data_IF_433644663216
#
_entry.id   IF_433644663216
#
_cell.length_a   1.000
_cell.length_b   1.000
_cell.length_c   1.000
_cell.angle_alpha   90.00
_cell.angle_beta   90.00
_cell.angle_gamma   90.00
#
_symmetry.space_group_name_H-M   'P 1'
#
loop_
_entity.id
_entity.type
_entity.pdbx_description
1 polymer ?
#
# COMPACT_ATOMS: atom_id res chain seq x y z
N UNK A 1 -4.92 41.34 -20.38
CA UNK A 1 -6.34 41.13 -19.78
C UNK A 1 -5.89 39.46 -20.64
N UNK A 2 -5.71 38.77 -20.32
CA UNK A 2 -6.32 37.51 -21.27
C UNK A 2 -6.98 36.16 -20.34
N UNK A 3 -8.44 36.29 -20.06
CA UNK A 3 -8.92 35.11 -19.86
C UNK A 3 -8.60 33.85 -20.35
N UNK A 4 -8.60 33.19 -19.42
CA UNK A 4 -8.21 31.30 -19.56
C UNK A 4 -9.40 30.97 -19.22
N UNK A 5 -10.45 30.74 -20.34
CA UNK A 5 -11.81 29.90 -20.42
C UNK A 5 -11.32 28.37 -20.08
N UNK A 6 -11.17 27.63 -19.19
CA UNK A 6 -10.96 26.02 -19.03
C UNK A 6 -12.32 25.50 -19.93
N UNK A 7 -12.28 25.28 -21.22
CA UNK A 7 -13.55 24.24 -21.90
C UNK A 7 -13.10 22.97 -20.96
N UNK A 8 -14.85 23.03 -20.10
CA UNK A 8 -15.06 21.74 -18.80
C UNK A 8 -15.48 20.64 -20.28
N UNK A 9 -14.81 19.85 -20.63
CA UNK A 9 -15.11 18.69 -21.70
C UNK A 9 -15.22 17.42 -21.01
N UNK A 10 -16.57 17.05 -20.30
CA UNK A 10 -16.48 15.78 -19.70
C UNK A 10 -16.41 14.82 -20.39
N UNK A 11 -15.51 14.07 -20.38
CA UNK A 11 -15.18 12.79 -20.81
C UNK A 11 -15.69 11.35 -20.28
N UNK A 12 -16.51 10.50 -21.43
CA UNK A 12 -17.21 9.18 -20.94
C UNK A 12 -16.13 7.95 -21.24
N UNK A 13 -15.66 7.40 -19.84
CA UNK A 13 -14.73 6.33 -19.78
C UNK A 13 -15.76 5.20 -18.91
N UNK A 14 -15.81 4.20 -20.17
CA UNK A 14 -16.13 2.77 -19.31
C UNK A 14 -15.26 2.09 -18.50
N UNK A 15 -16.01 1.40 -17.53
CA UNK A 15 -15.00 0.93 -16.11
C UNK A 15 -15.79 -0.43 -16.45
N UNK A 16 -14.94 -1.32 -16.48
CA UNK A 16 -15.44 -2.57 -15.70
C UNK A 16 -14.93 -3.16 -14.72
N UNK A 17 -16.39 -3.11 -13.69
CA UNK A 17 -16.68 -3.79 -12.37
C UNK A 17 -17.25 -4.74 -12.35
N UNK A 18 -16.78 -6.19 -11.09
CA UNK A 18 -17.20 -7.23 -11.18
C UNK A 18 -19.01 -7.42 -10.28
N UNK A 19 -19.66 -8.12 -10.78
CA UNK A 19 -21.04 -7.96 -10.26
C UNK A 19 -21.41 -7.68 -9.11
N UNK A 20 -20.09 -8.12 -7.61
CA UNK A 20 -20.32 -7.86 -6.61
C UNK A 20 -20.29 -6.59 -5.99
N UNK A 21 -19.09 -6.15 -6.93
CA UNK A 21 -18.64 -4.43 -6.95
C UNK A 21 -20.05 -3.70 -7.80
N UNK A 22 -20.56 -3.90 -8.32
CA UNK A 22 -21.88 -3.35 -8.86
C UNK A 22 -23.00 -3.35 -8.09
N UNK A 23 -23.09 -4.35 -7.06
CA UNK A 23 -24.29 -4.40 -6.18
C UNK A 23 -23.97 -3.36 -5.31
N UNK A 24 -22.73 -3.46 -4.68
CA UNK A 24 -21.82 -2.62 -3.32
C UNK A 24 -22.46 -0.98 -4.04
N UNK A 25 -22.07 -0.54 -5.14
CA UNK A 25 -22.17 0.48 -5.71
C UNK A 25 -23.90 1.07 -5.85
N UNK A 26 -24.52 0.01 -6.31
CA UNK A 26 -26.09 0.16 -6.34
C UNK A 26 -26.06 0.53 -4.41
N UNK A 27 -26.01 -0.33 -3.90
CA UNK A 27 -26.71 -0.53 -2.20
C UNK A 27 -25.81 1.72 -1.72
N UNK A 28 -25.09 1.76 -2.29
CA UNK A 28 -24.04 2.77 -1.51
C UNK A 28 -24.57 3.96 -2.40
N UNK A 29 -25.09 4.05 -3.65
CA UNK A 29 -25.98 5.25 -4.24
C UNK A 29 -27.75 5.35 -3.64
N UNK A 30 -27.80 4.33 -3.72
CA UNK A 30 -29.11 4.01 -2.82
C UNK A 30 -29.08 5.18 -1.87
N UNK A 31 -28.45 4.84 -0.81
CA UNK A 31 -27.99 5.38 0.42
C UNK A 31 -27.96 6.77 0.28
N UNK A 32 -27.30 7.04 -0.91
CA UNK A 32 -26.61 8.92 -0.78
C UNK A 32 -28.34 9.23 -1.96
N UNK A 33 -28.63 8.71 -1.99
CA UNK A 33 -29.51 9.17 -2.82
C UNK A 33 -29.20 9.41 -3.98
N UNK A 34 -28.31 9.04 -4.48
CA UNK A 34 -27.52 9.38 -5.85
C UNK A 34 -27.49 8.15 -7.22
N UNK A 35 -27.60 8.75 -8.30
CA UNK A 35 -26.93 7.67 -9.59
C UNK A 35 -25.73 7.20 -9.51
N UNK A 36 -25.54 5.80 -10.36
CA UNK A 36 -24.18 5.62 -9.89
C UNK A 36 -22.88 6.38 -10.50
N UNK A 37 -23.18 7.32 -11.46
CA UNK A 37 -22.45 7.93 -11.99
C UNK A 37 -22.02 9.04 -11.25
N UNK A 38 -23.21 10.11 -10.64
CA UNK A 38 -22.75 10.47 -9.50
C UNK A 38 -22.52 10.22 -8.28
N UNK A 39 -22.62 8.81 -7.81
CA UNK A 39 -21.73 8.17 -6.00
C UNK A 39 -20.12 7.53 -7.01
N UNK A 40 -20.25 7.32 -8.02
CA UNK A 40 -18.36 7.17 -8.67
C UNK A 40 -18.03 8.63 -8.89
N UNK A 41 -18.44 9.46 -9.27
CA UNK A 41 -17.91 11.54 -9.12
C UNK A 41 -17.85 12.04 -8.08
N UNK A 42 -18.86 11.21 -6.71
CA UNK A 42 -18.25 11.37 -5.26
C UNK A 42 -17.37 10.87 -4.93
N UNK A 43 -16.82 9.03 -5.31
CA UNK A 43 -15.99 8.73 -4.30
C UNK A 43 -14.65 8.90 -5.31
N UNK A 44 -14.63 9.13 -6.37
CA UNK A 44 -13.54 9.86 -7.07
C UNK A 44 -13.65 11.25 -6.73
N UNK A 45 -14.45 11.50 -6.26
CA UNK A 45 -14.14 13.35 -5.89
C UNK A 45 -13.19 12.76 -4.28
N UNK A 46 -13.87 12.13 -3.59
CA UNK A 46 -13.60 11.76 -2.19
C UNK A 46 -11.79 11.29 -2.73
N UNK A 47 -11.62 10.36 -3.06
CA UNK A 47 -10.56 10.09 -3.32
C UNK A 47 -9.31 11.14 -4.07
N UNK A 48 -10.08 12.08 -4.87
CA UNK A 48 -9.59 13.18 -5.00
C UNK A 48 -9.30 14.23 -4.07
N UNK A 49 -10.16 15.02 -3.58
CA UNK A 49 -10.58 15.88 -2.65
C UNK A 49 -9.77 15.06 -1.16
N UNK A 50 -9.99 13.71 -0.67
CA UNK A 50 -8.49 13.63 -0.41
C UNK A 50 -7.42 13.36 -1.29
N UNK A 51 -6.89 14.60 -1.65
CA UNK A 51 -5.26 14.59 -1.74
C UNK A 51 -4.42 13.78 -0.31
N UNK A 52 -3.54 13.30 -0.53
CA UNK A 52 -2.58 12.71 0.82
C UNK A 52 -1.71 14.17 0.94
N UNK A 53 -2.39 15.33 0.55
CA UNK A 53 -1.72 16.52 0.81
C UNK A 53 -3.11 17.21 1.83
N UNK A 54 -3.07 17.53 2.58
CA UNK A 54 -3.97 18.13 4.00
C UNK A 54 -4.97 17.23 3.96
N UNK A 55 -4.85 16.67 5.68
CA UNK A 55 -6.51 16.89 5.99
C UNK A 55 -6.93 18.10 5.39
N UNK A 56 -8.39 17.41 4.64
CA UNK A 56 -9.41 18.48 3.89
C UNK A 56 -9.82 19.40 5.21
N UNK A 57 -9.27 20.70 5.56
CA UNK A 57 -9.77 21.66 5.98
C UNK A 57 -11.49 20.84 6.13
N UNK A 58 -11.62 20.60 7.89
CA UNK A 58 -12.62 19.55 8.08
C UNK A 58 -13.84 20.89 8.23
N UNK A 59 -14.41 20.79 7.01
CA UNK A 59 -15.74 21.19 7.14
C UNK A 59 -16.94 21.22 8.78
N UNK A 60 -16.42 22.91 9.05
CA UNK A 60 -17.54 23.06 10.15
C UNK A 60 -17.18 22.39 11.37
N UNK A 61 -16.73 22.56 12.43
CA UNK A 61 -17.24 22.48 14.17
C UNK A 61 -16.12 21.00 14.38
N UNK A 62 -15.46 19.86 13.60
CA UNK A 62 -14.90 18.89 13.89
C UNK A 62 -13.13 19.56 13.99
N UNK A 63 -12.51 20.55 13.55
CA UNK A 63 -11.34 20.51 13.20
C UNK A 63 -10.49 20.58 14.54
N UNK A 64 -10.38 21.03 15.88
CA UNK A 64 -10.19 21.44 17.01
C UNK A 64 -10.17 19.81 17.46
N UNK A 65 -10.87 19.01 17.24
CA UNK A 65 -11.29 17.14 17.73
C UNK A 65 -10.42 16.99 17.15
N UNK A 66 -10.48 16.87 15.35
CA UNK A 66 -9.77 15.98 14.68
C UNK A 66 -7.94 16.66 15.07
N UNK A 67 -7.54 17.69 15.26
CA UNK A 67 -6.25 18.03 15.47
C UNK A 67 -6.05 17.80 16.93
N UNK A 68 -6.86 17.53 17.95
CA UNK A 68 -6.58 16.89 19.47
C UNK A 68 -6.51 15.23 19.40
N UNK A 69 -7.40 14.46 18.40
CA UNK A 69 -7.17 13.59 18.35
C UNK A 69 -6.05 12.81 17.19
N UNK A 70 -5.42 13.60 16.51
CA UNK A 70 -4.37 13.51 15.25
C UNK A 70 -3.09 13.92 16.04
N UNK A 71 -2.89 15.04 17.07
CA UNK A 71 -1.75 15.77 17.37
C UNK A 71 -1.15 15.50 18.78
N UNK A 72 -2.80 15.19 19.60
CA UNK A 72 -2.49 15.17 21.01
C UNK A 72 -2.70 16.41 21.66
N UNK A 73 -2.34 16.25 23.14
CA UNK A 73 -2.34 17.93 23.79
C UNK A 73 -2.23 18.75 23.56
N UNK A 74 -2.79 20.03 23.80
CA UNK A 74 -2.16 21.37 23.55
C UNK A 74 -1.83 22.74 24.39
N UNK A 75 -1.57 23.73 23.66
CA UNK A 75 -1.25 24.73 25.17
C UNK A 75 -2.26 25.43 24.79
N UNK A 76 -2.96 25.94 25.74
CA UNK A 76 -4.01 27.36 25.71
C UNK A 76 -2.87 28.24 25.87
N UNK A 77 -3.42 29.28 25.05
CA UNK A 77 -3.17 30.67 24.96
C UNK A 77 -4.15 31.47 25.17
N UNK A 78 -3.94 32.18 26.26
CA UNK A 78 -5.51 33.27 26.75
C UNK A 78 -5.40 34.84 26.41
N UNK A 79 -6.80 34.91 25.39
CA UNK A 79 -6.56 36.51 25.19
C UNK A 79 -6.91 37.56 25.84
N UNK A 80 -6.56 38.65 25.87
CA UNK A 80 -7.01 39.50 26.84
C UNK A 80 -8.29 39.95 27.07
N UNK A 81 -9.22 39.64 26.24
CA UNK A 81 -10.73 39.74 26.26
C UNK A 81 -11.62 37.85 26.61
N UNK A 82 -10.58 37.50 27.46
CA UNK A 82 -11.33 36.13 27.99
C UNK A 82 -11.01 35.20 27.17
N UNK A 83 -11.16 35.10 25.98
CA UNK A 83 -11.10 33.91 25.06
C UNK A 83 -9.86 32.80 24.58
N UNK A 84 -9.64 31.84 24.99
CA UNK A 84 -8.84 30.75 25.02
C UNK A 84 -8.25 30.19 23.43
N UNK A 85 -7.63 30.67 23.11
CA UNK A 85 -6.71 29.73 21.41
C UNK A 85 -6.13 28.25 22.46
N UNK A 86 -5.93 27.69 21.16
CA UNK A 86 -5.00 26.19 21.15
C UNK A 86 -3.95 26.35 20.73
N UNK A 87 -2.92 26.07 20.94
CA UNK A 87 -1.48 26.20 20.28
C UNK A 87 -1.47 24.37 20.05
N UNK A 88 -1.18 23.98 18.74
CA UNK A 88 -0.56 22.91 18.15
C UNK A 88 0.31 22.82 17.49
N UNK A 89 1.78 21.98 17.73
CA UNK A 89 2.62 21.71 17.07
C UNK A 89 2.33 20.18 15.90
N UNK A 90 1.70 20.46 15.08
CA UNK A 90 1.51 19.59 13.85
C UNK A 90 2.78 18.89 12.79
N UNK A 91 3.43 18.01 13.21
CA UNK A 91 4.08 17.57 12.22
C UNK A 91 3.81 17.03 10.30
N UNK A 92 3.81 17.96 9.65
CA UNK A 92 3.64 17.15 8.32
C UNK A 92 4.93 16.55 7.67
N UNK A 93 4.41 15.64 8.18
CA UNK A 93 5.50 14.54 6.95
C UNK A 93 6.90 15.08 7.43
N UNK A 94 8.03 15.85 7.04
CA UNK A 94 9.10 16.04 7.29
C UNK A 94 9.17 17.74 7.94
N UNK A 95 7.92 18.47 7.78
CA UNK A 95 8.00 19.73 8.12
C UNK A 95 7.16 19.88 9.50
N UNK A 96 7.44 20.80 10.22
CA UNK A 96 6.91 21.36 11.03
C UNK A 96 5.60 22.43 10.84
N UNK A 97 4.32 22.17 11.16
CA UNK A 97 3.29 23.09 11.28
C UNK A 97 2.92 23.55 12.39
N UNK A 98 3.26 24.35 12.62
CA UNK A 98 2.17 25.69 14.11
C UNK A 98 0.53 25.81 13.31
N UNK A 99 -0.52 24.84 14.16
CA UNK A 99 -1.62 25.28 14.33
C UNK A 99 -1.77 25.86 15.33
N UNK A 100 -3.03 27.17 15.13
CA UNK A 100 -4.03 27.88 16.32
C UNK A 100 -5.23 27.83 16.06
N UNK A 101 -6.04 27.05 17.23
CA UNK A 101 -7.35 27.33 16.72
C UNK A 101 -8.43 27.61 17.83
N UNK A 102 -9.29 28.46 17.30
CA UNK A 102 -10.29 28.45 18.23
C UNK A 102 -11.64 27.66 18.71
N UNK A 103 -11.47 26.76 19.77
CA UNK A 103 -12.81 26.12 20.25
C UNK A 103 -14.09 26.83 20.00
N UNK A 104 -14.28 27.92 20.22
CA UNK A 104 -15.42 28.31 20.14
C UNK A 104 -15.93 28.98 18.97
N UNK A 105 -15.10 28.86 17.82
CA UNK A 105 -15.08 28.87 16.51
C UNK A 105 -16.13 27.81 15.98
N UNK A 106 -17.24 27.22 15.97
CA UNK A 106 -17.76 26.31 15.92
C UNK A 106 -18.66 26.20 14.09
N UNK A 107 -18.45 27.16 13.45
CA UNK A 107 -19.43 27.29 12.32
C UNK A 107 -17.95 28.09 11.31
N UNK A 108 -16.73 28.73 11.58
CA UNK A 108 -15.89 28.36 10.60
C UNK A 108 -14.91 27.06 11.23
N UNK A 109 -13.85 26.91 10.27
CA UNK A 109 -12.86 25.80 10.31
C UNK A 109 -12.27 25.75 11.67
N UNK A 110 -12.51 26.31 12.91
CA UNK A 110 -11.56 26.58 13.93
C UNK A 110 -10.47 27.00 13.90
N UNK A 111 -10.21 28.17 12.83
CA UNK A 111 -9.29 28.98 12.43
C UNK A 111 -9.60 30.22 12.77
N UNK A 112 -9.43 31.06 13.57
CA UNK A 112 -9.33 32.53 14.38
C UNK A 112 -9.31 33.46 12.92
N UNK A 113 -10.00 34.43 12.69
CA UNK A 113 -9.26 35.34 12.09
C UNK A 113 -8.03 36.17 12.67
N UNK A 114 -6.36 35.57 11.84
CA UNK A 114 -5.60 35.81 12.35
C UNK A 114 -5.48 38.03 12.85
N UNK A 115 -5.64 38.14 11.68
CA UNK A 115 -5.53 39.52 11.44
C UNK A 115 -6.11 40.46 13.06
N UNK A 116 -7.42 39.54 13.53
CA UNK A 116 -7.85 40.56 14.98
C UNK A 116 -6.67 39.81 16.10
N UNK A 117 -5.74 39.20 16.11
CA UNK A 117 -5.09 38.68 16.80
C UNK A 117 -3.93 39.67 17.54
N UNK A 118 -3.59 39.80 16.33
CA UNK A 118 -1.79 40.68 16.21
C UNK A 118 -2.09 41.89 17.83
N UNK A 119 -1.27 41.87 18.31
CA UNK A 119 -1.26 43.31 20.08
C UNK A 119 -1.94 42.41 21.01
N UNK A 120 -2.45 40.86 20.67
CA UNK A 120 -3.05 40.76 22.42
C UNK A 120 -2.13 40.13 23.00
N UNK A 121 -0.89 39.64 22.46
CA UNK A 121 0.79 38.99 23.05
C UNK A 121 1.53 38.88 22.30
N UNK A 122 2.68 39.32 23.07
CA UNK A 122 3.98 39.01 22.14
C UNK A 122 4.73 37.90 21.54
N UNK A 123 4.13 36.65 22.26
CA UNK A 123 4.25 34.92 22.00
C UNK A 123 2.95 35.12 20.61
N UNK A 124 1.85 35.51 21.07
CA UNK A 124 1.06 35.50 19.42
C UNK A 124 1.24 36.10 18.85
N UNK A 125 1.85 37.47 18.71
CA UNK A 125 2.63 38.00 17.66
C UNK A 125 3.60 37.53 16.84
N UNK A 126 4.36 36.86 17.75
CA UNK A 126 5.71 35.77 17.47
C UNK A 126 5.19 34.70 16.60
N UNK A 127 3.80 33.84 17.04
CA UNK A 127 3.04 32.59 15.99
C UNK A 127 2.95 33.50 14.77
N UNK A 128 1.79 34.63 14.99
CA UNK A 128 1.35 34.91 13.60
C UNK A 128 2.79 35.27 12.53
N UNK A 129 3.89 35.89 12.86
CA UNK A 129 4.96 36.10 12.10
C UNK A 129 5.25 35.02 11.43
N UNK A 130 5.78 33.96 12.45
CA UNK A 130 6.48 32.59 11.98
C UNK A 130 5.23 32.38 11.28
N UNK A 131 4.36 32.20 11.38
CA UNK A 131 3.40 31.33 10.47
C UNK A 131 3.27 31.89 9.16
N UNK A 132 3.51 33.33 8.93
CA UNK A 132 3.25 33.89 7.39
C UNK A 132 4.91 33.69 6.62
N UNK A 133 5.96 32.79 7.61
CA UNK A 133 7.40 32.54 7.00
C UNK A 133 7.67 31.40 6.95
N UNK A 134 8.57 30.89 6.35
CA UNK A 134 8.93 29.52 5.74
C UNK A 134 9.65 29.51 6.70
N UNK A 135 9.53 28.62 7.75
CA UNK A 135 10.63 27.67 8.92
C UNK A 135 10.53 26.00 8.89
N UNK A 136 11.70 25.80 9.75
CA UNK A 136 11.57 24.39 9.88
C UNK A 136 11.59 24.38 11.32
N UNK A 137 12.45 22.68 11.80
CA UNK A 137 12.05 22.61 13.65
C UNK A 137 13.66 22.75 14.34
N UNK A 138 14.20 23.68 13.05
CA UNK A 138 15.71 23.76 13.62
C UNK A 138 15.49 25.79 13.69
N UNK A 139 14.31 26.33 13.30
CA UNK A 139 14.15 27.74 13.13
C UNK A 139 14.35 27.87 14.76
N UNK A 140 15.29 29.08 14.96
CA UNK A 140 15.45 29.75 16.13
C UNK A 140 14.23 30.29 17.01
N UNK A 141 13.56 30.86 15.51
CA UNK A 141 12.06 31.54 16.14
C UNK A 141 10.90 30.62 16.21
N UNK A 142 10.68 29.68 16.18
CA UNK A 142 9.94 28.67 16.44
C UNK A 142 10.32 27.43 17.84
N UNK A 143 11.68 27.43 17.99
CA UNK A 143 12.24 26.80 19.23
C UNK A 143 11.97 27.91 20.16
N UNK A 144 11.67 29.30 20.27
CA UNK A 144 11.38 30.35 21.39
C UNK A 144 9.66 30.34 21.28
N UNK A 145 9.57 30.41 20.48
CA UNK A 145 7.63 30.36 20.64
C UNK A 145 6.99 28.67 21.81
N UNK A 146 8.02 27.38 21.11
CA UNK A 146 8.05 26.14 21.85
C UNK A 146 8.95 26.75 23.77
N UNK A 147 9.79 27.04 23.75
CA UNK A 147 10.37 27.50 24.75
C UNK A 147 8.99 28.37 25.63
N UNK A 148 8.89 29.31 25.01
CA UNK A 148 7.56 30.40 25.95
C UNK A 148 6.39 29.84 25.65
N UNK A 149 6.11 28.54 25.65
CA UNK A 149 4.90 27.60 25.88
C UNK A 149 5.00 26.70 26.59
N UNK A 150 6.57 26.19 27.09
CA UNK A 150 6.68 25.32 27.82
C UNK A 150 6.24 23.92 27.08
N UNK A 151 6.78 23.61 25.67
CA UNK A 151 6.63 22.55 24.63
C UNK A 151 8.12 22.31 24.25
N UNK A 152 8.24 20.98 24.41
CA UNK A 152 9.29 20.44 23.93
C UNK A 152 9.15 20.61 22.12
N UNK A 153 10.30 21.14 21.56
CA UNK A 153 10.41 21.39 20.01
C UNK A 153 10.76 20.28 19.10
N UNK A 154 11.26 19.10 20.18
CA UNK A 154 11.29 17.86 19.27
C UNK A 154 10.51 16.90 19.20
N UNK A 155 9.36 17.16 20.36
CA UNK A 155 8.40 15.83 20.92
C UNK A 155 8.01 15.11 19.83
N UNK A 156 7.54 15.96 18.31
CA UNK A 156 6.60 15.28 17.45
C UNK A 156 7.57 15.22 16.06
N UNK A 157 9.07 15.62 16.35
CA UNK A 157 10.06 15.95 15.42
C UNK A 157 10.08 14.36 14.15
N UNK A 158 10.20 14.38 13.12
CA UNK A 158 10.41 13.21 12.64
C UNK A 158 11.35 11.87 12.72
N UNK A 159 11.58 11.07 13.18
CA UNK A 159 12.74 10.10 13.83
C UNK A 159 12.41 9.35 12.55
N UNK A 160 14.08 8.94 12.27
CA UNK A 160 14.57 8.04 11.10
C UNK A 160 15.70 7.15 11.94
N UNK A 161 15.22 6.27 11.22
CA UNK A 161 16.52 4.81 11.36
C UNK A 161 17.73 5.52 11.26
N UNK A 162 18.46 5.14 12.22
CA UNK A 162 19.49 5.49 12.70
C UNK A 162 20.94 5.63 11.28
N UNK A 163 20.61 4.83 10.69
CA UNK A 163 21.54 4.25 9.18
C UNK A 163 21.25 5.08 8.42
N UNK A 164 19.89 5.90 8.05
CA UNK A 164 19.55 6.12 6.74
C UNK A 164 19.48 7.81 6.89
N UNK A 165 19.83 8.38 8.61
CA UNK A 165 19.78 10.01 9.24
C UNK A 165 20.11 11.04 7.74
N UNK A 166 21.12 10.54 7.42
CA UNK A 166 22.14 10.64 5.93
C UNK A 166 21.34 11.13 4.79
N UNK A 167 20.73 10.32 4.63
CA UNK A 167 20.26 10.22 3.04
C UNK A 167 18.44 10.99 3.42
N UNK A 168 17.74 10.86 4.30
CA UNK A 168 16.62 11.45 5.19
C UNK A 168 16.97 12.99 4.72
N UNK A 169 17.84 13.57 5.14
CA UNK A 169 18.68 14.85 5.44
C UNK A 169 18.56 15.25 3.71
N UNK A 170 19.33 14.55 3.15
CA UNK A 170 19.60 14.33 1.41
C UNK A 170 18.57 14.83 0.98
N UNK A 171 17.42 13.85 1.15
CA UNK A 171 16.24 14.04 0.26
C UNK A 171 15.35 15.59 0.65
N UNK A 172 15.32 15.89 2.47
CA UNK A 172 14.80 16.79 2.91
C UNK A 172 15.34 18.18 2.15
N UNK A 173 16.49 18.13 2.07
CA UNK A 173 17.12 19.67 1.94
C UNK A 173 17.02 19.72 0.17
N UNK A 174 16.30 18.91 -0.68
CA UNK A 174 16.68 18.72 -2.10
C UNK A 174 15.09 19.03 -2.70
N UNK A 175 14.17 18.30 -1.62
CA UNK A 175 12.78 18.98 -1.57
C UNK A 175 12.26 20.43 -1.23
N UNK A 176 13.01 21.10 -0.47
CA UNK A 176 13.05 22.58 -0.33
C UNK A 176 13.29 23.06 -1.59
N UNK A 177 13.55 22.62 -2.75
CA UNK A 177 14.29 23.16 -3.48
C UNK A 177 13.20 23.14 -5.22
N UNK A 178 11.99 22.35 -4.87
CA UNK A 178 11.08 21.85 -5.69
C UNK A 178 9.63 22.42 -5.10
N UNK A 179 9.00 23.54 -6.49
CA UNK A 179 7.05 23.96 -6.03
C UNK A 179 6.62 22.23 -5.36
N UNK A 180 5.80 22.50 -5.06
CA UNK A 180 4.77 21.43 -4.31
C UNK A 180 4.10 21.04 -5.53
N UNK A 181 4.07 21.56 -6.30
CA UNK A 181 3.54 21.06 -7.65
C UNK A 181 4.34 20.15 -8.49
N UNK A 182 5.34 20.32 -8.34
CA UNK A 182 6.61 19.07 -9.11
C UNK A 182 6.11 18.11 -8.52
N UNK A 183 6.20 16.95 -9.70
CA UNK A 183 6.60 15.72 -9.48
C UNK A 183 7.68 14.86 -8.24
N UNK A 184 8.54 15.86 -8.25
CA UNK A 184 9.75 15.52 -7.57
C UNK A 184 9.25 15.72 -5.77
N UNK A 185 8.63 16.34 -5.72
CA UNK A 185 8.02 16.95 -4.49
C UNK A 185 7.48 15.88 -3.74
N UNK A 186 6.53 15.17 -4.21
CA UNK A 186 5.93 14.03 -3.66
C UNK A 186 6.10 12.80 -3.72
N UNK A 187 7.14 12.68 -4.40
CA UNK A 187 8.16 11.47 -4.48
C UNK A 187 8.94 11.76 -3.39
N UNK A 188 10.03 12.93 -2.87
CA UNK A 188 10.94 13.04 -2.33
C UNK A 188 10.14 12.93 -0.24
N UNK A 189 8.90 13.53 -0.58
CA UNK A 189 8.32 12.62 0.90
C UNK A 189 8.34 11.38 1.28
N UNK A 190 7.40 11.40 -0.27
CA UNK A 190 7.22 9.08 0.07
C UNK A 190 8.43 8.32 0.51
N UNK A 191 9.88 8.97 -0.29
CA UNK A 191 11.12 8.37 0.57
C UNK A 191 11.24 8.86 1.66
N UNK A 192 11.26 10.37 2.34
CA UNK A 192 11.83 10.26 3.11
C UNK A 192 10.87 9.92 4.54
N UNK A 193 9.71 9.51 3.93
CA UNK A 193 8.82 8.22 4.87
C UNK A 193 8.70 7.06 4.95
N UNK A 194 9.71 6.35 4.09
CA UNK A 194 10.47 4.79 4.05
C UNK A 194 11.15 5.16 4.74
N UNK A 195 11.95 6.09 5.36
CA UNK A 195 13.13 5.56 6.33
C UNK A 195 12.75 6.25 7.37
N UNK A 196 11.58 6.28 7.65
CA UNK A 196 11.16 7.00 8.93
C UNK A 196 10.73 5.68 10.29
N UNK A 197 11.44 6.01 11.52
CA UNK A 197 11.50 5.41 12.31
C UNK A 197 10.59 5.15 13.76
N UNK A 198 9.69 6.46 13.60
CA UNK A 198 8.45 7.15 14.34
C UNK A 198 6.81 6.40 13.39
N UNK A 199 7.05 5.71 12.34
CA UNK A 199 5.66 5.42 11.80
C UNK A 199 6.29 4.37 10.97
N UNK A 200 5.49 2.86 10.58
CA UNK A 200 5.69 1.65 10.13
C UNK A 200 5.44 2.32 8.49
N UNK A 201 6.50 2.32 8.14
CA UNK A 201 6.50 2.09 6.31
C UNK A 201 6.00 0.85 6.07
N UNK A 202 5.66 1.02 4.74
CA UNK A 202 4.65 -0.18 3.91
C UNK A 202 5.02 -0.47 2.69
N UNK A 203 4.94 -1.55 1.94
CA UNK A 203 5.29 -1.79 0.66
C UNK A 203 4.05 -1.20 -0.42
N UNK A 204 3.39 -0.58 0.14
CA UNK A 204 2.24 0.47 -0.63
C UNK A 204 2.85 1.97 -0.84
N UNK A 205 3.91 2.13 -0.09
CA UNK A 205 4.48 3.38 0.36
C UNK A 205 5.62 3.37 -0.91
N UNK A 206 6.22 2.16 -0.66
CA UNK A 206 7.37 2.24 -1.15
C UNK A 206 7.05 1.83 -3.23
N UNK A 207 5.49 0.61 -3.66
CA UNK A 207 5.14 0.99 -5.10
C UNK A 207 5.14 2.23 -5.34
N UNK A 208 3.89 3.26 -4.54
CA UNK A 208 3.61 4.05 -5.37
C UNK A 208 5.29 5.55 -5.60
N UNK A 209 6.24 5.15 -4.27
CA UNK A 209 7.26 6.14 -4.24
C UNK A 209 7.82 4.71 -6.23
N UNK A 210 8.09 3.96 -6.09
CA UNK A 210 8.62 3.72 -7.34
C UNK A 210 7.52 3.92 -8.96
N UNK A 211 6.74 4.28 -8.75
CA UNK A 211 6.03 4.65 -9.93
C UNK A 211 6.19 6.01 -10.25
N UNK A 212 6.01 6.79 -9.10
CA UNK A 212 6.31 8.33 -9.07
C UNK A 212 7.85 8.18 -9.72
N UNK A 213 8.60 7.54 -9.21
CA UNK A 213 10.50 7.51 -9.97
C UNK A 213 10.35 7.43 -11.32
N UNK A 214 9.71 6.43 -11.87
CA UNK A 214 9.73 5.79 -13.15
C UNK A 214 9.11 6.74 -14.14
N UNK A 215 8.60 7.99 -13.87
CA UNK A 215 7.93 8.97 -14.78
C UNK A 215 8.89 10.19 -15.11
N UNK A 216 10.14 9.95 -13.97
CA UNK A 216 10.69 11.04 -13.97
C UNK A 216 11.79 10.95 -15.80
N UNK A 217 12.86 11.45 -16.06
CA UNK A 217 14.05 11.24 -16.81
C UNK A 217 14.99 11.01 -15.88
N UNK A 218 15.96 10.33 -16.86
CA UNK A 218 17.10 9.63 -16.37
C UNK A 218 18.00 11.15 -15.73
N UNK A 219 17.90 12.17 -16.31
CA UNK A 219 18.38 13.17 -15.62
C UNK A 219 18.00 13.64 -14.49
N UNK A 220 16.76 13.40 -14.51
CA UNK A 220 16.14 13.97 -13.05
C UNK A 220 16.30 13.14 -11.60
N UNK A 221 17.23 12.00 -11.83
CA UNK A 221 17.36 10.71 -10.94
C UNK A 221 18.64 10.93 -10.32
N UNK A 222 18.75 11.91 -9.02
CA UNK A 222 19.89 11.46 -8.44
C UNK A 222 20.09 10.46 -7.61
N UNK A 223 21.68 10.22 -7.12
CA UNK A 223 21.71 9.44 -6.66
C UNK A 223 20.92 8.88 -5.23
N UNK A 224 20.28 9.82 -4.60
CA UNK A 224 19.87 9.79 -3.35
C UNK A 224 18.85 9.45 -3.57
N UNK A 225 18.35 9.30 -4.78
CA UNK A 225 16.86 8.47 -4.72
C UNK A 225 16.93 7.06 -4.55
N UNK A 226 18.20 6.67 -5.68
CA UNK A 226 18.25 5.24 -5.64
C UNK A 226 18.80 4.66 -4.41
N UNK A 227 19.90 5.26 -3.07
CA UNK A 227 19.86 5.01 -1.93
C UNK A 227 18.85 5.34 -1.00
N UNK A 228 17.84 5.95 -0.89
CA UNK A 228 16.92 5.63 -0.66
C UNK A 228 15.43 4.60 -0.73
N UNK A 229 15.72 4.29 -1.92
CA UNK A 229 15.20 2.64 -2.42
C UNK A 229 15.96 1.67 -1.67
N UNK A 230 17.22 1.62 -2.07
CA UNK A 230 17.65 0.42 -1.66
C UNK A 230 17.72 0.22 -0.34
N UNK A 231 17.70 1.50 0.68
CA UNK A 231 17.69 1.46 2.25
C UNK A 231 16.10 1.09 2.27
N UNK A 232 14.92 1.98 1.75
CA UNK A 232 13.70 0.91 2.24
C UNK A 232 13.85 -0.57 1.73
N UNK A 233 14.22 -1.11 0.74
CA UNK A 233 14.05 -2.03 0.17
C UNK A 233 14.60 -3.23 1.31
N UNK A 234 15.84 -2.62 1.94
CA UNK A 234 16.74 -3.74 2.79
C UNK A 234 15.92 -3.67 4.03
N UNK A 235 14.78 -2.98 4.51
CA UNK A 235 13.80 -3.42 5.77
C UNK A 235 12.84 -4.04 5.57
N UNK A 236 13.05 -4.73 4.02
CA UNK A 236 11.15 -6.07 4.18
C UNK A 236 10.37 -5.50 4.75
N UNK A 237 9.78 -4.50 4.30
CA UNK A 237 8.52 -3.23 4.54
C UNK A 237 6.91 -3.95 4.77
N UNK A 238 6.60 -4.51 5.54
CA UNK A 238 5.14 -5.43 5.45
C UNK A 238 4.12 -4.42 4.14
N UNK A 239 3.20 -5.43 4.03
CA UNK A 239 2.03 -4.93 3.25
C UNK A 239 0.67 -4.85 4.08
N UNK A 240 0.10 -3.58 3.78
CA UNK A 240 -1.03 -3.43 4.65
C UNK A 240 -2.06 -4.14 4.25
N UNK A 241 -2.23 -4.65 2.90
CA UNK A 241 -2.82 -5.56 2.35
C UNK A 241 -2.95 -6.69 2.00
N UNK A 242 -3.63 -7.47 2.49
CA UNK A 242 -3.39 -8.88 1.46
C UNK A 242 -3.16 -8.84 -0.02
N UNK A 243 -2.35 -9.77 0.10
CA UNK A 243 -1.52 -9.95 -1.86
C UNK A 243 -1.60 -10.68 -2.03
N UNK A 244 -2.06 -11.67 -3.32
CA UNK A 244 -2.43 -12.83 -3.40
C UNK A 244 -2.24 -13.07 -5.24
N UNK A 245 -2.02 -14.63 -5.52
CA UNK A 245 -1.80 -14.55 -6.92
C UNK A 245 -2.52 -16.05 -6.99
N UNK A 246 -2.88 -16.12 -8.10
CA UNK A 246 -3.55 -17.61 -8.60
C UNK A 246 -2.45 -18.78 -8.89
N UNK A 247 -1.83 -20.03 -8.19
CA UNK A 247 -1.44 -20.92 -8.87
C UNK A 247 -2.37 -21.89 -9.50
N UNK A 248 -2.13 -21.94 -10.83
CA UNK A 248 -2.58 -23.44 -11.71
C UNK A 248 -1.87 -24.58 -11.26
N UNK A 249 -3.04 -25.73 -10.87
CA UNK A 249 -2.02 -27.14 -10.32
C UNK A 249 -2.91 -27.99 -10.75
N UNK A 250 -1.63 -28.76 -11.59
CA UNK A 250 -1.98 -29.45 -12.54
C UNK A 250 -2.32 -31.08 -12.06
N UNK A 251 -3.14 -31.87 -12.56
CA UNK A 251 -3.26 -33.19 -11.99
C UNK A 251 -2.29 -34.39 -11.47
N UNK A 252 -2.42 -34.52 -10.24
CA UNK A 252 -0.83 -35.29 -9.44
C UNK A 252 -1.82 -35.75 -8.35
N UNK A 253 -1.17 -36.42 -7.46
CA UNK A 253 -1.25 -37.41 -6.77
C UNK A 253 -2.08 -36.74 -5.37
N UNK A 254 -1.46 -35.79 -5.44
CA UNK A 254 -2.44 -34.38 -4.04
C UNK A 254 -3.34 -33.64 -4.77
N UNK A 255 -4.44 -34.37 -5.72
CA UNK A 255 -5.96 -33.98 -6.25
C UNK A 255 -6.39 -32.54 -5.48
N UNK A 256 -5.92 -31.81 -4.52
CA UNK A 256 -6.65 -30.91 -3.91
C UNK A 256 -7.11 -29.94 -4.11
N UNK A 257 -6.48 -29.34 -5.21
CA UNK A 257 -6.73 -28.63 -5.70
C UNK A 257 -6.42 -28.12 -7.05
N UNK A 258 -7.06 -27.47 -8.07
CA UNK A 258 -6.87 -27.22 -9.28
C UNK A 258 -6.75 -25.29 -9.81
N UNK A 259 -6.94 -24.48 -9.64
CA UNK A 259 -6.93 -22.68 -9.04
C UNK A 259 -6.79 -22.86 -7.54
N UNK A 260 -5.65 -22.43 -7.16
CA UNK A 260 -5.61 -21.42 -5.11
C UNK A 260 -4.90 -20.18 -5.32
N UNK A 261 -5.64 -19.76 -5.09
CA UNK A 261 -5.74 -18.35 -4.65
C UNK A 261 -4.36 -18.42 -3.38
N UNK A 262 -3.32 -18.17 -3.49
CA UNK A 262 -2.25 -18.40 -2.31
C UNK A 262 -2.15 -16.92 -2.27
N UNK A 263 -2.18 -16.51 -0.69
CA UNK A 263 -1.92 -14.92 -0.46
C UNK A 263 -0.66 -15.13 0.15
N UNK A 264 0.05 -13.85 0.51
CA UNK A 264 1.29 -13.22 1.64
C UNK A 264 0.08 -12.08 2.38
N UNK A 265 0.55 -11.95 3.41
CA UNK A 265 0.12 -11.02 4.38
C UNK A 265 -1.40 -11.17 4.82
N UNK A 266 -1.99 -12.80 5.25
CA UNK A 266 -3.03 -13.49 5.15
C UNK A 266 -3.81 -13.16 6.73
N UNK A 267 -2.32 -13.18 7.73
CA UNK A 267 -2.56 -12.44 9.03
C UNK A 267 -1.29 -11.79 9.87
N UNK A 268 -1.70 -11.39 10.96
CA UNK A 268 -0.75 -10.71 11.67
C UNK A 268 0.29 -11.07 11.76
N UNK A 269 0.40 -12.64 11.86
CA UNK A 269 1.64 -13.43 12.04
C UNK A 269 1.95 -13.88 11.08
N UNK A 270 3.18 -13.62 10.59
CA UNK A 270 3.23 -13.52 8.81
C UNK A 270 4.99 -13.59 9.09
N UNK A 271 5.84 -14.30 8.06
CA UNK A 271 7.18 -13.68 7.69
C UNK A 271 7.27 -12.67 7.19
N UNK A 272 8.86 -11.89 7.39
CA UNK A 272 9.09 -10.67 6.93
C UNK A 272 8.45 -10.66 4.95
N UNK A 273 8.30 -11.63 4.68
CA UNK A 273 7.74 -11.92 3.74
C UNK A 273 6.61 -11.77 3.01
N UNK A 274 5.53 -11.61 4.52
CA UNK A 274 4.30 -12.47 4.13
C UNK A 274 4.04 -13.37 4.18
N UNK A 275 4.47 -14.13 4.26
CA UNK A 275 4.19 -16.13 4.16
C UNK A 275 3.86 -16.49 5.69
N UNK A 276 2.97 -16.93 5.03
CA UNK A 276 2.01 -17.60 6.37
C UNK A 276 1.92 -19.07 5.96
N UNK A 277 2.57 -20.36 6.92
CA UNK A 277 3.20 -21.37 6.55
C UNK A 277 1.43 -22.09 6.95
N UNK A 278 0.90 -21.77 7.83
CA UNK A 278 -0.50 -22.22 8.45
C UNK A 278 -1.74 -22.86 7.71
N UNK A 279 -1.91 -21.04 6.63
CA UNK A 279 -2.57 -21.47 5.26
C UNK A 279 -2.40 -21.91 4.56
N UNK A 280 -0.98 -21.90 4.22
CA UNK A 280 -0.35 -23.01 2.84
C UNK A 280 0.09 -23.81 3.36
N UNK A 281 0.12 -24.91 4.32
CA UNK A 281 1.47 -25.62 4.17
C UNK A 281 0.37 -27.36 3.58
N UNK A 282 -0.42 -27.40 3.30
CA UNK A 282 -1.08 -28.33 2.63
C UNK A 282 -1.05 -28.45 1.08
N UNK A 283 -0.12 -27.11 0.86
CA UNK A 283 -0.06 -27.51 -1.17
C UNK A 283 1.17 -28.25 -1.78
N UNK A 284 0.83 -29.13 -2.01
CA UNK A 284 1.76 -29.88 -2.57
C UNK A 284 1.68 -30.37 -4.30
N UNK A 285 2.48 -31.22 -5.02
CA UNK A 285 1.87 -31.75 -6.18
C UNK A 285 2.75 -30.75 -7.31
N UNK A 286 1.67 -30.52 -8.53
CA UNK A 286 2.70 -30.52 -9.28
C UNK A 286 1.94 -28.94 -9.91
N UNK A 287 2.34 -28.02 -10.29
CA UNK A 287 2.14 -26.78 -10.89
C UNK A 287 2.47 -25.71 -12.07
N UNK A 288 1.43 -25.18 -12.99
CA UNK A 288 1.83 -24.36 -13.65
C UNK A 288 2.91 -23.51 -13.44
N UNK A 289 3.86 -22.82 -13.63
CA UNK A 289 4.96 -21.40 -13.63
C UNK A 289 3.94 -20.69 -14.03
N UNK A 290 3.68 -19.32 -13.58
CA UNK A 290 3.36 -17.74 -14.09
C UNK A 290 3.98 -17.87 -15.51
N UNK A 291 3.29 -17.51 -16.73
CA UNK A 291 3.73 -17.26 -17.79
C UNK A 291 5.03 -15.60 -18.12
N UNK A 292 5.50 -15.30 -18.56
CA UNK A 292 6.65 -14.10 -18.46
C UNK A 292 7.04 -14.04 -16.91
N UNK A 293 7.67 -12.39 -16.83
CA UNK A 293 8.35 -12.33 -15.74
C UNK A 293 7.30 -12.09 -14.66
N UNK A 294 7.89 -13.20 -13.36
CA UNK A 294 7.18 -12.72 -12.32
C UNK A 294 7.60 -11.61 -11.61
N UNK A 295 6.06 -11.45 -11.40
CA UNK A 295 5.92 -10.26 -10.15
C UNK A 295 6.82 -10.28 -8.93
N UNK A 296 6.76 -9.91 -7.92
CA UNK A 296 7.82 -9.99 -6.78
C UNK A 296 6.84 -10.34 -5.70
N UNK A 297 5.36 -10.35 -6.11
CA UNK A 297 4.51 -11.93 -5.60
C UNK A 297 4.63 -13.04 -5.91
N UNK A 298 4.38 -13.09 -6.71
CA UNK A 298 4.49 -14.36 -7.64
C UNK A 298 6.03 -15.00 -7.45
N UNK A 299 6.88 -13.85 -7.27
CA UNK A 299 8.40 -14.84 -7.24
C UNK A 299 8.85 -15.35 -5.35
N UNK A 300 7.84 -14.84 -4.85
CA UNK A 300 7.65 -15.14 -3.45
C UNK A 300 7.12 -16.23 -3.31
N UNK A 301 6.12 -16.62 -3.81
CA UNK A 301 4.80 -17.08 -3.59
C UNK A 301 5.66 -18.57 -4.40
N UNK A 302 6.39 -18.49 -5.45
CA UNK A 302 6.61 -19.71 -6.65
C UNK A 302 7.96 -20.25 -5.33
N UNK A 303 8.67 -19.57 -4.41
CA UNK A 303 9.46 -19.94 -3.97
C UNK A 303 9.47 -20.71 -3.36
N UNK A 304 8.15 -19.82 -2.26
CA UNK A 304 7.98 -20.52 -1.02
C UNK A 304 7.49 -22.21 -1.04
N UNK A 305 6.33 -22.21 -2.18
CA UNK A 305 5.76 -23.27 -2.91
C UNK A 305 6.80 -24.47 -2.84
N UNK A 306 8.11 -24.04 -3.86
CA UNK A 306 9.14 -24.87 -4.10
C UNK A 306 9.87 -25.37 -3.03
N UNK A 307 9.99 -24.35 -2.02
CA UNK A 307 10.85 -25.04 -0.65
C UNK A 307 9.38 -26.72 0.27
N UNK A 308 7.86 -26.27 0.22
CA UNK A 308 7.48 -26.77 0.48
C UNK A 308 7.41 -28.30 -0.55
N UNK A 309 7.75 -28.29 -1.15
CA UNK A 309 7.86 -29.43 -2.53
C UNK A 309 7.24 -29.44 -3.66
N UNK A 310 6.34 -28.51 -4.00
CA UNK A 310 5.22 -28.09 -5.33
C UNK A 310 6.41 -27.80 -6.48
N UNK A 311 6.09 -28.59 -7.29
CA UNK A 311 7.14 -29.16 -8.76
C UNK A 311 6.68 -28.11 -9.32
N UNK A 312 7.04 -26.80 -9.93
CA UNK A 312 6.71 -26.02 -11.38
C UNK A 312 7.26 -26.74 -11.99
N UNK A 313 6.44 -26.20 -13.49
CA UNK A 313 6.25 -26.76 -14.88
C UNK A 313 6.25 -25.59 -15.59
N UNK A 314 7.76 -25.26 -16.65
CA UNK A 314 7.08 -24.21 -17.64
C UNK A 314 6.06 -24.36 -18.70
N UNK A 315 5.82 -24.35 -19.51
CA UNK A 315 5.24 -23.81 -20.60
C UNK A 315 5.21 -25.03 -21.36
N UNK A 316 6.18 -25.09 -22.17
CA UNK A 316 6.66 -26.77 -22.39
C UNK A 316 6.61 -28.30 -21.65
N UNK A 317 7.23 -28.04 -20.77
CA UNK A 317 7.00 -28.85 -19.81
C UNK A 317 5.45 -29.51 -18.90
N UNK A 318 4.68 -28.33 -19.20
CA UNK A 318 3.07 -28.53 -19.09
C UNK A 318 2.16 -29.54 -19.77
N UNK A 319 2.72 -29.06 -21.26
CA UNK A 319 1.92 -30.25 -22.42
C UNK A 319 2.52 -31.35 -22.10
N UNK A 320 3.72 -31.72 -22.06
CA UNK A 320 4.25 -33.20 -22.35
C UNK A 320 4.11 -33.43 -20.68
N UNK A 321 3.44 -33.42 -19.46
CA UNK A 321 3.12 -33.90 -18.66
C UNK A 321 1.72 -34.14 -18.99
N UNK A 322 0.90 -33.36 -19.30
CA UNK A 322 -0.40 -33.31 -19.42
C UNK A 322 -0.92 -34.60 -20.39
N UNK A 323 0.06 -34.98 -21.51
CA UNK A 323 -0.04 -35.90 -21.97
C UNK A 323 0.27 -36.96 -21.82
N UNK A 324 1.39 -37.00 -20.47
CA UNK A 324 1.81 -38.27 -19.69
C UNK A 324 1.47 -38.68 -18.60
N UNK A 325 2.20 -38.32 -17.54
CA UNK A 325 2.27 -38.37 -16.58
C UNK A 325 0.68 -37.50 -15.28
N UNK A 326 0.37 -36.61 -16.12
CA UNK A 326 -0.33 -35.58 -15.71
C UNK A 326 -1.88 -36.52 -16.17
N UNK A 327 -1.73 -37.17 -17.46
CA UNK A 327 -3.14 -37.82 -17.64
C UNK A 327 -3.85 -39.30 -17.08
N UNK A 328 -2.62 -39.81 -16.47
CA UNK A 328 -2.57 -40.98 -15.40
C UNK A 328 -3.27 -40.29 -14.14
N UNK A 329 -2.61 -39.18 -13.65
CA UNK A 329 -3.06 -38.77 -12.25
C UNK A 329 -4.92 -37.98 -12.82
N UNK A 330 -4.98 -37.61 -13.78
CA UNK A 330 -6.26 -36.92 -14.05
C UNK A 330 -7.29 -37.86 -14.04
N UNK A 331 -6.89 -38.67 -14.63
CA UNK A 331 -7.51 -39.91 -15.12
C UNK A 331 -7.69 -40.70 -13.10
N UNK A 332 -6.62 -41.01 -12.65
CA UNK A 332 -7.22 -41.44 -11.56
C UNK A 332 -7.90 -41.03 -10.31
N UNK A 333 -7.58 -39.72 -10.38
CA UNK A 333 -8.69 -38.45 -9.45
C UNK A 333 -10.02 -38.65 -10.62
N UNK A 334 -10.38 -38.86 -11.48
CA UNK A 334 -12.10 -38.73 -12.00
C UNK A 334 -12.44 -39.23 -11.25
N UNK A 335 -12.29 -40.55 -10.76
CA UNK A 335 -12.73 -41.58 -9.97
C UNK A 335 -13.32 -40.84 -8.73
N UNK A 336 -13.08 -39.39 -8.22
CA UNK A 336 -13.26 -38.77 -6.73
C UNK A 336 -14.15 -37.39 -7.33
N UNK A 337 -14.25 -37.37 -8.65
CA UNK A 337 -14.93 -35.79 -8.83
C UNK A 337 -15.32 -35.91 -10.07
N UNK A 338 -16.91 -36.41 -10.13
CA UNK A 338 -17.85 -36.45 -11.23
C UNK A 338 -18.22 -34.49 -11.84
N UNK A 339 -18.11 -33.65 -10.93
CA UNK A 339 -18.78 -32.55 -10.91
C UNK A 339 -18.44 -31.56 -11.54
N UNK A 340 -17.26 -31.85 -12.37
CA UNK A 340 -16.36 -30.62 -13.04
C UNK A 340 -16.06 -30.93 -14.22
N UNK A 341 -16.82 -30.63 -15.25
CA UNK A 341 -16.77 -30.71 -16.95
C UNK A 341 -15.86 -29.59 -17.36
N UNK A 342 -14.27 -30.40 -17.02
CA UNK A 342 -13.24 -29.47 -17.50
C UNK A 342 -11.91 -30.45 -17.75
N UNK A 343 -11.24 -30.71 -18.97
CA UNK A 343 -10.30 -31.81 -19.20
C UNK A 343 -9.15 -30.37 -19.10
N UNK A 344 -8.37 -30.31 -17.85
CA UNK A 344 -7.02 -29.33 -17.81
C UNK A 344 -6.10 -29.40 -18.89
N UNK A 345 -6.71 -29.84 -20.43
CA UNK A 345 -5.63 -29.72 -21.39
C UNK A 345 -4.99 -31.24 -20.91
N UNK A 346 -5.16 -31.86 -20.18
CA UNK A 346 -4.81 -33.44 -20.15
C UNK A 346 -5.40 -34.26 -21.25
N UNK A 347 -4.13 -34.94 -21.84
CA UNK A 347 -5.23 -35.96 -22.53
C UNK A 347 -6.00 -37.12 -22.21
N UNK A 348 -6.59 -37.12 -22.80
CA UNK A 348 -7.71 -38.19 -22.82
C UNK A 348 -7.48 -39.75 -23.13
N UNK A 349 -6.73 -40.26 -21.93
CA UNK A 349 -6.87 -41.83 -22.31
C UNK A 349 -7.78 -42.66 -22.95
N UNK A 350 -6.90 -43.75 -23.96
CA UNK A 350 -7.39 -44.58 -24.39
C UNK A 350 -8.09 -45.47 -23.81
N UNK A 351 -9.15 -46.30 -23.91
CA UNK A 351 -9.44 -47.89 -23.41
C UNK A 351 -8.43 -48.51 -22.58
N UNK A 352 -7.49 -48.79 -24.05
CA UNK A 352 -6.40 -49.80 -23.44
C UNK A 352 -5.33 -49.26 -22.40
N UNK A 353 -4.97 -48.43 -22.58
CA UNK A 353 -4.40 -47.22 -21.67
C UNK A 353 -4.98 -47.58 -20.35
N UNK A 354 -6.15 -47.37 -20.34
CA UNK A 354 -6.83 -47.47 -18.88
C UNK A 354 -6.77 -48.97 -18.49
N UNK A 355 -7.16 -49.93 -19.12
CA UNK A 355 -7.24 -51.22 -18.67
C UNK A 355 -5.49 -51.69 -18.25
N UNK A 356 -4.49 -51.04 -18.78
CA UNK A 356 -2.78 -51.36 -18.41
C UNK A 356 -2.90 -50.67 -17.30
N UNK A 357 -3.08 -49.48 -17.04
CA UNK A 357 -2.81 -48.40 -16.16
C UNK A 357 -3.48 -49.33 -14.54
N UNK A 358 -4.95 -49.92 -15.01
CA UNK A 358 -5.36 -50.59 -14.02
C UNK A 358 -4.22 -51.94 -13.50
N UNK A 359 -3.83 -52.56 -14.26
CA UNK A 359 -2.81 -54.01 -14.02
C UNK A 359 -1.81 -53.52 -13.72
N UNK A 360 -1.03 -52.47 -13.94
CA UNK A 360 0.65 -51.53 -13.71
C UNK A 360 0.45 -50.49 -13.45
N UNK A 361 0.93 -49.58 -12.51
CA UNK A 361 0.94 -48.41 -12.74
C UNK A 361 1.80 -47.91 -14.13
N UNK A 362 1.46 -46.57 -14.42
CA UNK A 362 2.28 -46.16 -15.50
C UNK A 362 3.90 -45.18 -14.87
N UNK A 363 4.49 -44.96 -15.82
CA UNK A 363 6.07 -44.38 -15.19
C UNK A 363 5.37 -43.08 -14.63
N UNK A 364 5.61 -42.37 -13.89
CA UNK A 364 5.22 -41.34 -12.74
C UNK A 364 6.72 -40.40 -12.26
N UNK A 365 7.47 -39.85 -12.97
CA UNK A 365 8.92 -39.38 -12.90
C UNK A 365 8.77 -38.13 -11.82
N UNK A 366 7.82 -37.67 -11.81
CA UNK A 366 7.52 -36.44 -10.92
C UNK A 366 6.85 -36.88 -9.59
N UNK A 367 5.98 -37.82 -9.53
CA UNK A 367 5.42 -38.79 -8.30
C UNK A 367 7.02 -38.99 -7.85
N UNK A 368 7.76 -40.31 -8.90
CA UNK A 368 8.99 -40.82 -7.54
C UNK A 368 10.19 -39.73 -7.26
N UNK A 369 10.26 -38.57 -7.76
CA UNK A 369 11.05 -37.63 -7.15
C UNK A 369 10.58 -37.32 -5.99
N UNK A 370 9.08 -36.61 -5.87
CA UNK A 370 8.46 -36.53 -5.11
C UNK A 370 8.38 -37.23 -3.44
N UNK A 371 8.43 -38.36 -3.78
CA UNK A 371 8.38 -39.29 -2.93
C UNK A 371 10.08 -39.43 -2.07
N UNK A 372 10.89 -39.67 -3.24
CA UNK A 372 12.25 -39.77 -2.76
C UNK A 372 12.43 -38.76 -2.02
N UNK A 373 12.01 -37.45 -1.96
CA UNK A 373 12.22 -36.40 -1.49
C UNK A 373 11.30 -36.49 0.41
N UNK A 374 10.59 -37.19 0.37
CA UNK A 374 9.72 -37.58 1.60
C UNK A 374 10.51 -38.26 2.07
N UNK A 375 11.04 -39.49 1.79
CA UNK A 375 11.70 -40.44 2.40
C UNK A 375 13.08 -40.26 3.08
N UNK A 376 13.47 -38.91 2.27
CA UNK A 376 15.15 -38.51 2.94
C UNK A 376 14.84 -37.14 3.87
N UNK A 377 13.19 -37.06 4.16
CA UNK A 377 13.26 -35.69 4.81
C UNK A 377 12.63 -36.37 6.48
N UNK A 378 12.27 -37.46 6.24
CA UNK A 378 11.52 -38.82 7.00
C UNK A 378 13.48 -39.16 7.87
#
# INVERSE_FOLDING_TARGET
MTEYTLDNKSQRIPLQLDQDELVKLDELGARLSTTRNQTIRLLIQREISVPRIAIPEPRTGEVFRVAQGAYGETTEIRMKNGRVLHFYVAPYRNRCCILLLDPEMTESVGYPNYDELYGDSDVLDAILDLRETKYDWDDPRYRNICKSLNIDPDEKRPQFVKEFERIARGLSNRQARFSYISPHWELLLDLVDLLRSDIQPTLQMLNRAKERFDTLSAKERPDVYNQAFIAAESRKLPSEHRLTTDIIFLPSWTDCYWNKRVGLWECKECDDDGWTSGHNHDLHGVAALPSGKLNDVQAVIVQKLKKQGVIFLNAGEVQDYLNNEGAYWAWKNLTIRKVFEGHHGARKPTTSEKMKWRMRKPETPLYDRWLGRQERAA
#
